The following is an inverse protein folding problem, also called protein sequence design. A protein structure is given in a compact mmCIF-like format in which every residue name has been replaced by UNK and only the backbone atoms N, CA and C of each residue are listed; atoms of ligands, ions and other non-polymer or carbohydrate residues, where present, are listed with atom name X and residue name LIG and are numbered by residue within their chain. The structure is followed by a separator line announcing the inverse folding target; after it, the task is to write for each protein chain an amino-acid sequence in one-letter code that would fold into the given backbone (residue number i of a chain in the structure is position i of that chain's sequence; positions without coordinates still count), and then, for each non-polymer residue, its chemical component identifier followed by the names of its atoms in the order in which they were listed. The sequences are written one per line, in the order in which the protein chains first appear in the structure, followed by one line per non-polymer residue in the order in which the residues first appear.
data_IF_066382293099
#
_entry.id   IF_066382293099
#
_cell.length_a   1.000
_cell.length_b   1.000
_cell.length_c   1.000
_cell.angle_alpha   90.00
_cell.angle_beta   90.00
_cell.angle_gamma   90.00
#
_symmetry.space_group_name_H-M   'P 1'
#
loop_
_entity.id
_entity.type
_entity.pdbx_description
1 polymer ?
#
# COMPACT_ATOMS: atom_id res chain seq x y z
N UNK A 1 2.02 -2.09 65.66
CA UNK A 1 1.01 -3.59 65.27
C UNK A 1 0.34 -2.97 64.35
N UNK A 2 1.50 -4.09 63.39
CA UNK A 2 1.40 -3.88 61.50
C UNK A 2 0.01 -5.03 61.75
N UNK A 3 -1.11 -4.26 61.47
CA UNK A 3 -1.99 -5.49 60.58
C UNK A 3 -1.70 -5.78 59.32
N UNK A 4 -1.48 -7.31 59.78
CA UNK A 4 -1.28 -8.12 58.49
C UNK A 4 -3.06 -7.98 57.79
N UNK A 5 -2.74 -8.06 56.52
CA UNK A 5 -3.11 -7.98 55.15
C UNK A 5 -4.34 -8.87 55.07
N UNK A 6 -5.42 -9.56 54.87
CA UNK A 6 -6.04 -10.23 54.31
C UNK A 6 -5.90 -11.12 53.51
N UNK A 7 -5.81 -12.44 52.95
CA UNK A 7 -5.02 -12.79 51.34
C UNK A 7 -6.12 -12.80 50.83
N UNK A 8 -6.07 -12.54 49.71
CA UNK A 8 -6.59 -11.95 48.42
C UNK A 8 -7.31 -13.28 47.38
N UNK A 9 -8.77 -13.50 47.53
CA UNK A 9 -9.65 -14.55 47.20
C UNK A 9 -9.23 -14.68 45.63
N UNK A 10 -9.50 -16.18 44.81
CA UNK A 10 -9.10 -15.62 43.89
C UNK A 10 -9.82 -15.08 42.55
N UNK A 11 -9.89 -14.21 41.42
CA UNK A 11 -10.31 -13.34 40.88
C UNK A 11 -10.20 -12.19 40.96
N UNK A 12 -9.49 -11.51 41.80
CA UNK A 12 -9.24 -10.48 42.27
C UNK A 12 -8.18 -9.49 41.56
N UNK A 13 -7.78 -8.81 40.62
CA UNK A 13 -7.34 -8.50 39.72
C UNK A 13 -6.49 -7.32 40.57
N UNK A 14 -5.20 -7.26 40.46
CA UNK A 14 -4.42 -6.51 41.01
C UNK A 14 -4.81 -4.93 40.61
N UNK A 15 -4.91 -4.41 41.66
CA UNK A 15 -5.52 -2.31 41.50
C UNK A 15 -4.54 -1.79 40.07
N UNK A 16 -4.83 -1.13 39.33
CA UNK A 16 -3.88 -0.28 38.39
C UNK A 16 -3.01 0.35 39.24
N UNK A 17 -2.65 0.60 40.26
CA UNK A 17 -1.73 1.30 41.23
C UNK A 17 -0.79 0.21 42.05
N UNK A 18 -0.87 -1.06 42.07
CA UNK A 18 -0.56 -2.10 42.37
C UNK A 18 0.13 -2.33 41.34
N UNK A 19 -0.17 -2.84 39.51
CA UNK A 19 0.63 -2.70 38.83
C UNK A 19 1.80 -2.25 38.93
N UNK A 20 1.61 -0.47 38.73
CA UNK A 20 2.65 -0.03 38.57
C UNK A 20 3.47 0.02 39.54
N UNK A 21 3.29 0.07 40.63
CA UNK A 21 4.16 -0.20 41.42
C UNK A 21 4.89 -1.68 41.43
N UNK A 22 5.04 -2.52 41.40
CA UNK A 22 5.16 -4.28 40.45
C UNK A 22 6.22 -4.02 39.20
N UNK A 23 5.91 -2.61 38.37
CA UNK A 23 6.69 -2.81 37.13
C UNK A 23 7.74 -1.79 37.57
N UNK A 24 7.68 -1.06 38.56
CA UNK A 24 8.76 0.18 38.77
C UNK A 24 9.45 -0.61 40.13
N UNK A 25 9.30 -1.87 40.39
CA UNK A 25 9.92 -2.32 41.24
C UNK A 25 11.24 -3.12 40.55
N UNK A 26 12.56 -3.13 40.45
CA UNK A 26 13.02 -4.18 39.75
C UNK A 26 13.15 -5.57 40.61
N UNK A 27 13.55 -6.54 39.95
CA UNK A 27 13.30 -7.84 40.16
C UNK A 27 14.27 -8.23 41.14
N UNK A 28 13.92 -8.14 42.18
CA UNK A 28 15.26 -9.03 43.28
C UNK A 28 15.89 -10.15 42.23
N UNK A 29 17.56 -10.24 42.96
CA UNK A 29 18.57 -11.21 42.50
C UNK A 29 18.18 -12.79 42.87
N UNK A 30 17.37 -13.06 43.70
CA UNK A 30 17.00 -14.47 44.03
C UNK A 30 15.54 -14.51 43.26
N UNK A 31 14.56 -13.69 43.20
CA UNK A 31 14.13 -13.81 42.09
C UNK A 31 14.24 -13.87 40.98
N UNK A 32 15.08 -13.65 40.08
CA UNK A 32 16.13 -13.17 38.98
C UNK A 32 16.33 -14.91 38.96
N UNK A 33 17.25 -15.68 39.83
CA UNK A 33 17.64 -17.14 40.24
C UNK A 33 16.67 -17.63 39.76
N UNK A 34 15.61 -17.72 40.53
CA UNK A 34 14.40 -18.67 40.50
C UNK A 34 13.32 -18.41 38.87
N UNK A 35 13.51 -17.75 37.85
CA UNK A 35 13.31 -17.11 37.00
C UNK A 35 14.17 -18.10 36.19
N UNK A 36 15.49 -18.15 36.24
CA UNK A 36 16.62 -18.38 35.14
C UNK A 36 17.39 -17.22 33.97
N UNK A 37 17.04 -15.94 35.33
CA UNK A 37 17.47 -14.52 34.38
C UNK A 37 18.51 -14.52 34.95
N UNK A 38 19.50 -14.62 34.49
CA UNK A 38 21.08 -14.26 34.80
C UNK A 38 21.44 -12.81 35.14
N UNK A 39 21.61 -12.16 35.78
CA UNK A 39 21.90 -11.19 36.59
C UNK A 39 23.12 -9.96 36.20
N UNK A 40 22.67 -8.67 35.58
CA UNK A 40 23.62 -7.75 34.90
C UNK A 40 24.25 -7.56 36.39
N UNK A 41 25.24 -7.49 36.25
CA UNK A 41 26.56 -7.07 37.03
C UNK A 41 26.45 -5.61 36.87
N UNK A 42 26.58 -5.15 38.15
CA UNK A 42 26.72 -3.25 37.73
C UNK A 42 28.36 -2.81 37.53
N UNK A 43 29.01 -2.41 37.13
CA UNK A 43 29.97 -1.87 36.53
C UNK A 43 30.93 -1.03 37.65
N UNK A 44 31.56 -1.04 38.60
CA UNK A 44 32.28 -0.69 39.79
C UNK A 44 32.86 1.13 39.14
N UNK A 45 32.34 2.12 39.01
CA UNK A 45 33.00 3.17 38.60
C UNK A 45 34.08 3.93 40.20
N UNK A 46 35.25 3.42 39.76
CA UNK A 46 36.42 4.30 40.44
C UNK A 46 35.83 5.81 40.98
N UNK A 47 36.67 6.66 42.68
CA UNK A 47 36.26 7.43 42.68
C UNK A 47 36.18 9.03 42.37
N UNK A 48 36.05 10.20 41.80
CA UNK A 48 36.13 11.26 41.95
C UNK A 48 35.68 12.09 43.13
N UNK A 49 36.40 13.01 44.33
CA UNK A 49 35.53 13.31 45.42
C UNK A 49 35.06 14.64 44.66
N UNK A 50 33.98 14.61 45.71
CA UNK A 50 33.18 15.75 46.12
C UNK A 50 33.04 16.94 45.40
N UNK A 51 32.02 17.29 44.81
CA UNK A 51 31.92 18.87 44.82
C UNK A 51 30.32 19.05 44.03
N UNK A 52 28.92 18.90 44.71
CA UNK A 52 27.99 19.89 44.88
C UNK A 52 27.31 20.64 43.75
N UNK A 53 25.76 21.27 43.69
CA UNK A 53 25.13 21.12 42.43
C UNK A 53 24.70 22.25 42.08
N UNK A 54 24.81 22.16 40.82
CA UNK A 54 24.89 23.57 39.74
C UNK A 54 23.93 23.31 38.37
N UNK A 55 23.47 21.77 38.04
CA UNK A 55 22.57 21.66 37.29
C UNK A 55 21.26 22.00 36.59
N UNK A 56 20.63 22.10 37.93
CA UNK A 56 19.43 22.17 37.87
C UNK A 56 18.83 23.46 37.73
N UNK A 57 19.41 24.36 38.35
CA UNK A 57 19.34 25.82 38.32
C UNK A 57 19.52 26.09 37.09
N UNK A 58 20.65 25.55 35.79
CA UNK A 58 20.86 25.91 34.49
C UNK A 58 19.67 25.31 33.48
N UNK A 59 19.05 25.16 34.20
CA UNK A 59 17.72 24.51 32.71
C UNK A 59 16.47 25.03 33.28
N UNK A 60 16.17 26.07 34.10
CA UNK A 60 15.49 27.19 34.29
C UNK A 60 15.42 27.94 33.38
N UNK A 61 17.01 28.77 33.71
CA UNK A 61 17.42 29.76 32.67
C UNK A 61 17.30 29.90 31.36
N UNK A 62 17.63 28.78 30.74
CA UNK A 62 17.60 28.42 29.31
C UNK A 62 16.35 28.27 28.48
N UNK A 63 15.15 28.38 29.24
CA UNK A 63 13.53 28.16 28.79
C UNK A 63 13.54 30.20 28.14
N UNK A 64 14.61 30.89 28.34
CA UNK A 64 14.57 32.91 27.69
C UNK A 64 15.94 33.19 26.95
N UNK A 65 16.37 32.06 26.19
CA UNK A 65 17.58 32.85 25.10
C UNK A 65 16.92 32.36 23.43
N UNK A 66 16.47 33.48 22.84
CA UNK A 66 16.55 33.11 21.47
C UNK A 66 17.57 33.26 20.44
N UNK A 67 17.17 31.96 19.44
CA UNK A 67 18.45 32.31 18.08
C UNK A 67 19.29 31.62 18.10
N UNK A 68 19.60 30.21 18.55
CA UNK A 68 20.87 29.68 17.81
C UNK A 68 20.03 28.58 16.67
N UNK A 69 19.86 28.67 15.48
CA UNK A 69 19.74 27.61 14.75
C UNK A 69 20.69 26.31 14.70
N UNK A 70 20.88 25.42 15.28
CA UNK A 70 21.73 24.25 15.01
C UNK A 70 21.02 22.94 14.27
N UNK A 71 22.15 22.93 13.05
CA UNK A 71 21.60 21.81 12.26
C UNK A 71 21.77 20.44 12.70
N UNK A 72 20.88 19.68 12.33
CA UNK A 72 21.13 18.64 11.75
C UNK A 72 21.13 16.69 12.81
N UNK A 73 20.31 16.58 13.71
CA UNK A 73 20.14 15.07 13.77
C UNK A 73 18.97 14.59 12.91
N UNK A 74 18.72 13.65 12.17
CA UNK A 74 18.61 13.21 11.30
C UNK A 74 17.00 12.58 12.62
N UNK A 75 15.92 13.38 12.32
CA UNK A 75 14.43 12.68 12.92
C UNK A 75 14.03 11.68 11.87
N UNK A 76 14.81 10.12 12.44
CA UNK A 76 13.48 9.24 11.39
C UNK A 76 12.41 9.26 11.87
N UNK A 77 11.57 10.38 11.29
CA UNK A 77 10.11 9.93 11.21
C UNK A 77 9.67 9.25 10.29
N UNK A 78 9.17 8.09 12.02
CA UNK A 78 8.56 7.12 12.02
C UNK A 78 7.39 6.95 10.55
N UNK A 79 7.62 6.64 9.36
CA UNK A 79 6.91 6.61 8.32
C UNK A 79 5.66 5.88 8.61
N UNK A 80 4.24 6.11 8.63
CA UNK A 80 2.81 5.64 8.91
C UNK A 80 3.31 4.75 7.93
N UNK A 81 2.89 2.89 8.25
CA UNK A 81 2.70 2.44 7.49
C UNK A 81 1.76 2.26 6.79
N UNK A 82 1.94 1.73 5.46
CA UNK A 82 1.44 0.98 4.32
C UNK A 82 -0.01 0.60 4.46
N UNK A 83 -0.65 0.57 5.49
CA UNK A 83 -2.17 0.39 5.53
C UNK A 83 -2.58 0.87 3.87
N UNK A 84 -2.89 1.82 3.68
CA UNK A 84 -3.95 2.83 2.64
C UNK A 84 -3.46 2.25 1.03
N UNK A 85 -2.11 1.94 0.96
CA UNK A 85 -1.91 1.14 -0.37
C UNK A 85 -1.81 -0.51 -0.24
N UNK A 86 -2.05 -0.56 0.55
CA UNK A 86 -2.78 -2.12 0.32
C UNK A 86 -4.16 -2.39 -0.02
N UNK A 87 -4.97 -1.23 0.53
CA UNK A 87 -6.63 -1.22 0.23
C UNK A 87 -6.39 -0.66 -1.37
N UNK A 88 -5.94 0.56 -1.51
CA UNK A 88 -6.32 0.56 -3.14
C UNK A 88 -5.51 -0.57 -3.90
N UNK A 89 -4.37 -0.67 -3.97
CA UNK A 89 -3.76 -2.09 -4.50
C UNK A 89 -5.00 -3.26 -4.93
N UNK A 90 -5.74 -3.41 -3.69
CA UNK A 90 -6.82 -4.61 -3.48
C UNK A 90 -8.00 -3.93 -4.34
N UNK A 91 -8.39 -2.77 -3.86
CA UNK A 91 -9.12 -2.35 -5.30
C UNK A 91 -9.23 -2.44 -6.66
N UNK A 92 -8.11 -1.25 -7.05
CA UNK A 92 -7.38 -1.45 -8.93
C UNK A 92 -7.27 -3.18 -9.00
N UNK A 93 -6.77 -3.87 -8.34
CA UNK A 93 -7.07 -5.17 -8.73
C UNK A 93 -8.61 -5.80 -9.14
N UNK A 94 -9.24 -5.52 -8.43
CA UNK A 94 -10.42 -5.93 -8.21
C UNK A 94 -11.56 -5.34 -9.13
N UNK A 95 -11.04 -4.00 -9.26
CA UNK A 95 -12.20 -3.10 -10.35
C UNK A 95 -11.62 -3.54 -11.71
N UNK A 96 -9.69 -3.91 -11.74
CA UNK A 96 -9.74 -4.28 -12.89
C UNK A 96 -10.25 -5.47 -13.61
N UNK A 97 -10.08 -6.62 -12.25
CA UNK A 97 -11.05 -7.95 -12.87
C UNK A 97 -12.50 -7.63 -13.29
N UNK A 98 -13.47 -6.85 -12.57
CA UNK A 98 -14.83 -6.44 -13.30
C UNK A 98 -14.86 -5.88 -14.33
N UNK A 99 -13.46 -5.09 -14.34
CA UNK A 99 -13.70 -4.32 -16.07
C UNK A 99 -13.74 -5.26 -17.26
N UNK A 100 -12.71 -6.15 -16.53
CA UNK A 100 -12.52 -7.47 -17.67
C UNK A 100 -13.34 -8.10 -18.13
N UNK A 101 -14.16 -8.60 -17.00
CA UNK A 101 -15.55 -9.49 -17.03
C UNK A 101 -16.21 -8.66 -18.18
N UNK A 102 -16.43 -7.18 -17.60
CA UNK A 102 -17.54 -6.26 -18.22
C UNK A 102 -16.80 -6.38 -19.68
N UNK A 103 -16.02 -6.06 -20.11
CA UNK A 103 -15.69 -5.87 -21.63
C UNK A 103 -15.30 -7.22 -22.23
N UNK A 104 -15.28 -8.34 -21.60
CA UNK A 104 -15.03 -9.53 -22.27
C UNK A 104 -15.58 -10.03 -23.03
N UNK A 105 -17.05 -10.40 -23.10
CA UNK A 105 -18.30 -9.89 -24.02
C UNK A 105 -17.87 -9.79 -25.50
N UNK A 106 -17.83 -8.32 -25.13
CA UNK A 106 -17.76 -7.22 -26.36
C UNK A 106 -16.64 -7.46 -26.83
N UNK A 107 -15.47 -8.30 -26.49
CA UNK A 107 -13.78 -8.59 -27.34
C UNK A 107 -14.24 -9.68 -28.14
N UNK A 108 -14.72 -10.64 -27.60
CA UNK A 108 -15.20 -11.67 -28.14
C UNK A 108 -16.26 -11.96 -29.40
N UNK A 109 -17.44 -10.60 -29.07
CA UNK A 109 -17.97 -10.67 -30.47
C UNK A 109 -17.64 -8.94 -30.95
N UNK A 110 -16.68 -8.96 -31.43
CA UNK A 110 -15.80 -7.26 -31.48
C UNK A 110 -16.58 -6.42 -32.61
N UNK A 111 -17.06 -7.49 -34.19
CA UNK A 111 -17.98 -7.21 -34.87
C UNK A 111 -19.56 -6.78 -34.34
N UNK A 112 -20.15 -7.88 -33.49
CA UNK A 112 -21.32 -7.36 -32.77
C UNK A 112 -20.88 -5.60 -32.10
N UNK A 113 -19.98 -4.89 -31.78
CA UNK A 113 -19.63 -4.46 -30.84
C UNK A 113 -19.19 -2.84 -32.19
N UNK A 114 -18.59 -3.28 -33.53
CA UNK A 114 -18.02 -2.41 -34.08
C UNK A 114 -19.44 -1.97 -34.71
N UNK A 115 -20.19 -2.95 -35.37
CA UNK A 115 -21.31 -2.62 -36.33
C UNK A 115 -22.66 -1.87 -36.15
N UNK A 116 -23.23 -1.61 -35.06
CA UNK A 116 -24.04 -0.81 -33.83
C UNK A 116 -23.34 0.43 -34.25
N UNK A 117 -22.69 0.92 -34.12
CA UNK A 117 -22.13 1.91 -33.73
C UNK A 117 -21.36 2.87 -34.92
N UNK A 118 -20.67 2.18 -35.98
CA UNK A 118 -20.93 2.35 -37.08
C UNK A 118 -22.31 2.95 -37.93
N UNK A 119 -23.18 2.09 -37.85
CA UNK A 119 -24.65 2.47 -38.42
C UNK A 119 -25.18 4.14 -37.68
N UNK A 120 -25.06 3.85 -36.30
CA UNK A 120 -25.12 5.26 -35.59
C UNK A 120 -24.69 6.48 -36.19
N UNK A 121 -23.36 6.08 -36.85
CA UNK A 121 -22.49 7.04 -37.26
C UNK A 121 -22.95 7.50 -38.74
N UNK A 122 -23.72 6.70 -39.40
CA UNK A 122 -24.59 6.47 -40.93
C UNK A 122 -23.48 5.94 -41.48
N UNK A 123 -22.62 4.62 -41.18
CA UNK A 123 -21.05 4.36 -41.88
C UNK A 123 -22.08 2.97 -41.71
N UNK A 124 -22.93 2.79 -43.10
CA UNK A 124 -23.03 0.88 -43.55
C UNK A 124 -22.02 0.39 -44.30
N UNK A 125 -22.14 -0.99 -44.41
CA UNK A 125 -21.48 -1.58 -45.20
C UNK A 125 -19.99 -2.33 -44.56
N UNK A 126 -19.79 -2.49 -43.30
CA UNK A 126 -18.25 -3.03 -43.03
C UNK A 126 -18.55 -4.27 -42.76
N UNK A 127 -17.64 -5.15 -43.34
CA UNK A 127 -17.04 -6.01 -44.19
C UNK A 127 -16.16 -6.95 -43.36
N UNK A 128 -15.56 -6.40 -42.65
CA UNK A 128 -13.81 -7.12 -41.63
C UNK A 128 -14.33 -7.47 -40.45
N UNK A 129 -14.95 -8.62 -41.03
CA UNK A 129 -15.55 -9.00 -39.59
C UNK A 129 -14.25 -10.45 -39.02
N UNK A 130 -13.63 -10.82 -39.75
CA UNK A 130 -12.89 -11.69 -39.38
C UNK A 130 -11.26 -11.00 -38.79
N UNK A 131 -11.20 -10.08 -39.14
CA UNK A 131 -10.30 -9.26 -38.48
C UNK A 131 -10.94 -8.57 -37.27
N UNK A 132 -11.84 -8.37 -37.68
CA UNK A 132 -12.13 -7.51 -35.80
C UNK A 132 -12.22 -8.65 -35.19
N UNK A 133 -12.85 -9.90 -34.92
CA UNK A 133 -12.99 -10.88 -34.27
C UNK A 133 -11.33 -11.40 -33.92
N UNK A 134 -10.52 -11.36 -34.95
CA UNK A 134 -9.08 -11.47 -34.47
C UNK A 134 -8.33 -10.60 -33.56
N UNK A 135 -8.57 -9.00 -33.79
CA UNK A 135 -8.03 -8.27 -33.16
C UNK A 135 -8.81 -8.31 -31.60
N UNK A 136 -10.34 -8.29 -31.62
CA UNK A 136 -10.78 -8.70 -30.02
C UNK A 136 -10.10 -9.84 -29.41
N UNK A 137 -9.73 -11.14 -30.30
CA UNK A 137 -9.21 -12.07 -29.12
C UNK A 137 -7.63 -11.89 -28.93
N UNK A 138 -6.55 -11.11 -29.73
CA UNK A 138 -5.36 -10.12 -29.68
C UNK A 138 -5.73 -9.18 -28.05
N UNK A 139 -6.83 -8.49 -28.28
CA UNK A 139 -7.07 -7.70 -27.24
C UNK A 139 -6.90 -8.28 -26.02
N UNK A 140 -8.26 -9.13 -25.96
CA UNK A 140 -8.09 -10.15 -24.78
C UNK A 140 -6.99 -10.76 -24.05
N UNK A 141 -6.68 -11.67 -25.02
CA UNK A 141 -5.27 -11.93 -24.63
C UNK A 141 -4.13 -11.05 -23.70
N UNK A 142 -3.95 -9.94 -24.60
CA UNK A 142 -3.09 -8.90 -24.38
C UNK A 142 -3.97 -8.44 -22.65
N UNK A 143 -5.19 -8.07 -22.69
CA UNK A 143 -5.21 -7.61 -21.42
C UNK A 143 -5.10 -8.66 -20.29
N UNK A 144 -5.69 -9.45 -20.48
CA UNK A 144 -5.50 -11.05 -19.04
C UNK A 144 -3.68 -10.92 -19.20
N UNK A 145 -2.83 -10.64 -20.45
CA UNK A 145 -1.94 -10.80 -19.94
C UNK A 145 -0.91 -9.56 -18.70
N UNK A 146 -1.63 -8.54 -19.22
CA UNK A 146 -1.03 -7.26 -18.30
C UNK A 146 -1.84 -7.38 -17.47
N UNK A 147 -2.89 -7.80 -16.55
CA UNK A 147 -3.71 -8.31 -15.93
C UNK A 147 -2.70 -9.03 -14.55
N UNK A 148 -2.64 -10.34 -15.10
CA UNK A 148 -1.87 -11.21 -15.08
C UNK A 148 -0.37 -10.82 -14.08
N UNK A 149 -0.03 -9.94 -15.46
CA UNK A 149 1.35 -9.12 -15.19
C UNK A 149 1.63 -8.31 -14.17
N UNK A 150 0.12 -7.67 -13.78
CA UNK A 150 -0.50 -6.47 -12.62
C UNK A 150 -0.02 -7.33 -11.51
N UNK A 151 -1.26 -8.22 -11.24
CA UNK A 151 -0.66 -9.35 -9.78
C UNK A 151 0.52 -10.28 -9.54
N UNK A 152 1.18 -10.50 -10.56
CA UNK A 152 2.20 -10.69 -10.17
C UNK A 152 3.72 -10.17 -9.27
N UNK A 153 3.30 -8.47 -10.42
CA UNK A 153 4.37 -7.53 -9.58
C UNK A 153 3.82 -7.11 -8.91
N UNK A 154 2.88 -6.81 -8.35
CA UNK A 154 1.99 -6.52 -7.17
C UNK A 154 2.56 -6.92 -5.91
N UNK A 155 2.29 -8.58 -6.34
CA UNK A 155 2.37 -9.58 -5.39
C UNK A 155 4.00 -9.75 -4.61
N UNK A 156 4.72 -9.70 -5.81
CA UNK A 156 6.28 -9.22 -5.64
C UNK A 156 6.83 -8.30 -4.90
N UNK A 157 6.09 -7.13 -5.32
CA UNK A 157 6.31 -5.74 -4.13
C UNK A 157 5.84 -5.17 -2.82
N UNK A 158 4.80 -6.14 -2.62
CA UNK A 158 4.73 -6.25 -1.68
C UNK A 158 5.52 -7.42 -0.54
N UNK A 159 6.06 -8.46 -0.94
CA UNK A 159 6.88 -8.55 -0.25
C UNK A 159 8.37 -8.12 -0.20
N UNK A 160 8.36 -7.01 -0.92
CA UNK A 160 9.41 -6.60 -1.28
C UNK A 160 9.47 -5.38 0.24
N UNK A 161 8.00 -5.25 0.81
CA UNK A 161 7.54 -4.11 1.51
C UNK A 161 8.08 -2.89 1.02
N UNK A 162 7.40 -2.25 -0.51
CA UNK A 162 7.21 -1.43 -1.51
C UNK A 162 6.05 -0.53 -1.69
N UNK A 163 5.86 0.42 -1.26
CA UNK A 163 4.57 0.87 -1.45
C UNK A 163 4.57 0.90 -3.43
N UNK A 164 3.43 -0.04 -3.46
CA UNK A 164 2.93 0.20 -5.15
C UNK A 164 1.56 0.18 -6.12
N UNK A 165 0.44 1.04 -5.26
CA UNK A 165 -0.42 1.55 -6.25
C UNK A 165 -0.22 1.92 -7.45
N UNK A 166 0.92 2.16 -8.14
CA UNK A 166 0.86 2.91 -9.19
C UNK A 166 0.88 1.54 -10.06
N UNK A 167 1.66 -0.05 -9.71
CA UNK A 167 1.69 -1.05 -10.81
C UNK A 167 0.29 -1.25 -11.48
N UNK A 168 -0.93 -1.66 -10.35
CA UNK A 168 -2.16 -1.83 -11.26
C UNK A 168 -2.42 -0.83 -11.65
N UNK A 169 -2.32 0.33 -11.33
CA UNK A 169 -2.79 1.34 -11.93
C UNK A 169 -2.45 1.65 -14.06
N UNK A 170 -0.79 1.52 -13.88
CA UNK A 170 -0.55 1.73 -14.99
C UNK A 170 -0.73 0.30 -15.81
N UNK A 171 -0.62 -1.00 -15.58
CA UNK A 171 -1.13 -1.96 -16.14
C UNK A 171 -3.03 -1.55 -16.82
N UNK A 172 -3.39 -1.16 -15.92
CA UNK A 172 -4.55 -0.90 -15.88
C UNK A 172 -4.93 -0.06 -17.43
N UNK A 173 -4.03 0.62 -17.65
CA UNK A 173 -3.93 2.47 -18.24
C UNK A 173 -3.96 1.52 -20.23
N UNK A 174 -2.22 0.56 -19.49
CA UNK A 174 -2.24 -0.42 -20.50
C UNK A 174 -3.02 -0.94 -21.34
N UNK A 175 -3.42 -1.92 -20.48
CA UNK A 175 -4.50 -3.12 -21.08
C UNK A 175 -5.79 -1.67 -21.68
N UNK A 176 -5.97 -0.70 -21.24
CA UNK A 176 -7.51 -0.30 -21.79
C UNK A 176 -6.60 0.38 -23.73
N UNK A 177 -5.56 1.20 -23.58
CA UNK A 177 -4.75 1.32 -24.79
C UNK A 177 -4.49 0.19 -25.66
N UNK A 178 -4.42 -1.09 -25.03
CA UNK A 178 -4.20 -2.22 -26.06
C UNK A 178 -5.72 -2.31 -26.47
N UNK A 179 -7.05 -2.59 -26.05
CA UNK A 179 -8.28 -2.39 -26.79
C UNK A 179 -8.54 -0.89 -27.56
N UNK A 180 -8.55 -0.05 -27.35
CA UNK A 180 -8.70 0.88 -27.88
C UNK A 180 -7.33 0.97 -29.48
N UNK A 181 -6.00 0.86 -29.24
CA UNK A 181 -5.13 0.09 -30.41
C UNK A 181 -5.84 -0.86 -31.58
N UNK A 182 -6.48 -1.69 -31.20
CA UNK A 182 -7.18 -2.86 -31.75
C UNK A 182 -8.23 -2.69 -32.01
N UNK A 183 -9.03 -1.97 -31.63
CA UNK A 183 -10.11 -1.25 -32.35
C UNK A 183 -10.07 -0.74 -33.35
N UNK A 184 -9.53 0.13 -32.89
CA UNK A 184 -8.68 1.45 -34.37
C UNK A 184 -8.31 0.56 -35.30
N UNK A 185 -7.47 -0.73 -35.36
CA UNK A 185 -7.07 -1.31 -36.06
C UNK A 185 -8.18 -2.20 -36.93
N UNK A 186 -9.09 -3.05 -36.36
CA UNK A 186 -10.08 -3.43 -36.96
C UNK A 186 -11.02 -2.30 -37.56
N UNK A 187 -11.68 -1.22 -37.13
CA UNK A 187 -12.13 -0.17 -38.38
C UNK A 187 -11.58 0.54 -39.20
N UNK A 188 -10.28 0.58 -39.11
CA UNK A 188 -9.17 1.52 -39.99
C UNK A 188 -9.15 0.70 -40.88
N UNK A 189 -9.20 -0.56 -40.93
CA UNK A 189 -8.95 -1.67 -41.99
C UNK A 189 -10.13 -1.85 -42.80
N UNK A 190 -11.30 -1.36 -42.51
CA UNK A 190 -12.66 -1.61 -43.07
C UNK A 190 -12.71 -0.33 -44.23
N UNK A 191 -12.94 -1.03 -45.47
CA UNK A 191 -12.86 -0.33 -46.43
C UNK A 191 -13.82 0.83 -46.55
N UNK A 192 -15.53 0.55 -45.43
CA UNK A 192 -16.77 1.38 -45.18
C UNK A 192 -16.18 2.34 -44.47
N UNK A 193 -15.48 2.28 -43.65
CA UNK A 193 -14.79 3.25 -42.58
C UNK A 193 -14.07 4.48 -43.11
N UNK A 194 -13.27 3.88 -43.98
CA UNK A 194 -12.29 4.63 -45.04
C UNK A 194 -12.85 5.67 -45.84
N UNK A 195 -13.53 4.85 -46.43
CA UNK A 195 -15.07 5.78 -47.66
C UNK A 195 -15.06 6.98 -46.64
N UNK A 196 -15.57 6.77 -45.63
CA UNK A 196 -16.48 7.96 -44.28
C UNK A 196 -15.31 8.32 -44.00
N UNK A 197 -14.62 8.31 -43.63
CA UNK A 197 -13.02 9.73 -43.31
C UNK A 197 -12.86 10.45 -44.12
N UNK A 198 -12.80 9.62 -45.60
CA UNK A 198 -12.70 10.51 -46.72
C UNK A 198 -13.47 11.50 -46.93
N UNK A 199 -14.56 11.04 -46.90
CA UNK A 199 -15.89 12.25 -47.07
C UNK A 199 -16.00 13.27 -46.30
N UNK A 200 -15.20 13.07 -45.11
CA UNK A 200 -15.35 14.15 -43.63
C UNK A 200 -14.13 15.35 -44.06
N UNK A 201 -12.93 14.71 -45.06
CA UNK A 201 -11.57 15.53 -45.10
C UNK A 201 -12.31 16.64 -45.83
N UNK A 202 -12.20 17.63 -45.44
CA UNK A 202 -12.10 19.13 -46.55
C UNK A 202 -11.39 19.25 -47.45
#
# INVERSE_FOLDING_TARGET
MSESRPRPQFGEYASPEEQRARIAEPIDEQRAEELGIAPVVPVERQPRQQQEPTLREQTREQANEPGVVQPGAPTVAARRPVAGDRIATSILLGLGLVGLIVTMPGLLDLPGLIRPALVQMGVSGYSSDGLASAMGILALGLQIALWVGAIILSSRSLRAGRLTFWIPLVAGVAANLVVVICLAVAMGADPAFMEYVRSQQP
#
